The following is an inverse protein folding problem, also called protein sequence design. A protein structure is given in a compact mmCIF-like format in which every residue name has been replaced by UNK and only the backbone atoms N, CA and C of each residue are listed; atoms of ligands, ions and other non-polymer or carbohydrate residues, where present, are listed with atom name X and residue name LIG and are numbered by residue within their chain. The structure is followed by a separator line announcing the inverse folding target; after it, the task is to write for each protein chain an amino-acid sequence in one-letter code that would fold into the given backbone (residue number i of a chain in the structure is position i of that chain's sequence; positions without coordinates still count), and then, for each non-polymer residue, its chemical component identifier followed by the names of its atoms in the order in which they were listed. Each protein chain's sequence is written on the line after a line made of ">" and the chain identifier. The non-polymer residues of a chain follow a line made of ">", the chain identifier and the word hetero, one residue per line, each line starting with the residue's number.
data_IF_939532119796
#
_entry.id   IF_939532119796
#
_cell.length_a   1.000
_cell.length_b   1.000
_cell.length_c   1.000
_cell.angle_alpha   90.00
_cell.angle_beta   90.00
_cell.angle_gamma   90.00
#
_symmetry.space_group_name_H-M   'P 1'
#
loop_
_entity.id
_entity.type
_entity.pdbx_description
1 polymer ?
#
# COMPACT_ATOMS: atom_id res chain seq x y z
N UNK A 1 0.81 15.15 3.48
CA UNK A 1 1.02 15.43 4.61
C UNK A 1 2.53 15.99 5.33
N UNK A 2 3.71 15.30 4.85
CA UNK A 2 4.82 15.66 4.79
C UNK A 2 4.87 17.28 5.17
N UNK A 3 4.43 17.61 3.89
CA UNK A 3 4.55 19.40 3.47
C UNK A 3 4.10 20.47 4.31
N UNK A 4 2.65 19.98 4.80
CA UNK A 4 1.98 20.91 5.39
C UNK A 4 2.61 20.53 7.69
N UNK A 5 3.50 19.71 7.41
CA UNK A 5 3.90 19.40 8.66
C UNK A 5 4.78 20.30 8.97
N UNK A 6 6.15 20.74 7.72
CA UNK A 6 7.03 21.24 7.64
C UNK A 6 7.08 23.04 7.82
N UNK A 7 5.63 23.08 7.06
CA UNK A 7 5.13 24.43 6.82
C UNK A 7 4.63 24.92 8.50
N UNK A 8 4.85 24.13 9.47
CA UNK A 8 4.27 24.65 10.94
C UNK A 8 5.79 25.22 11.13
N UNK A 9 6.54 25.28 11.27
CA UNK A 9 7.83 26.20 11.53
C UNK A 9 8.43 25.24 13.36
N UNK A 10 7.69 23.72 13.61
CA UNK A 10 7.84 23.74 14.67
C UNK A 10 9.12 22.28 14.30
N UNK A 11 10.29 22.43 15.21
CA UNK A 11 10.82 21.42 14.88
C UNK A 11 10.78 19.77 15.05
N UNK A 12 10.14 19.17 15.72
CA UNK A 12 9.33 18.07 16.31
C UNK A 12 8.76 17.77 15.27
N UNK A 13 7.57 18.59 14.46
CA UNK A 13 7.02 18.38 13.54
C UNK A 13 7.74 17.61 12.33
N UNK A 14 9.01 18.82 12.04
CA UNK A 14 9.79 18.45 10.76
C UNK A 14 10.81 16.94 10.81
N UNK A 15 10.97 16.61 12.30
CA UNK A 15 11.44 15.33 12.21
C UNK A 15 10.75 14.17 11.97
N UNK A 16 9.32 14.17 12.73
CA UNK A 16 8.14 13.70 12.08
C UNK A 16 7.96 13.29 10.50
N UNK A 17 8.15 14.30 10.03
CA UNK A 17 8.45 14.52 8.39
C UNK A 17 9.41 13.74 7.80
N UNK A 18 10.24 14.12 8.49
CA UNK A 18 11.56 13.44 7.77
C UNK A 18 11.78 12.18 7.62
N UNK A 19 11.22 11.51 8.41
CA UNK A 19 11.10 10.11 9.23
C UNK A 19 9.58 9.45 8.11
N UNK A 20 8.96 10.67 7.96
CA UNK A 20 7.50 9.58 7.06
C UNK A 20 8.13 9.79 5.28
N UNK A 21 8.97 10.95 4.90
CA UNK A 21 9.58 10.81 3.74
C UNK A 21 10.84 9.94 3.39
N UNK A 22 11.21 9.45 4.64
CA UNK A 22 12.26 8.32 4.24
C UNK A 22 11.43 6.59 4.04
N UNK A 23 10.77 5.93 4.56
CA UNK A 23 10.06 5.27 4.47
C UNK A 23 8.89 5.70 3.51
N UNK A 24 8.28 6.64 2.96
CA UNK A 24 7.44 6.69 1.62
C UNK A 24 8.36 6.49 0.51
N UNK A 25 9.60 7.53 0.02
CA UNK A 25 10.74 6.84 -0.84
C UNK A 25 11.17 5.44 -0.54
N UNK A 26 10.98 4.42 0.33
CA UNK A 26 11.20 3.26 0.20
C UNK A 26 10.10 2.19 -0.45
N UNK A 27 8.78 2.79 0.11
CA UNK A 27 7.65 2.98 0.02
C UNK A 27 7.22 2.86 -1.71
N UNK A 28 7.46 3.74 -2.28
CA UNK A 28 6.88 4.51 -3.86
C UNK A 28 7.96 3.28 -5.03
N UNK A 29 8.60 2.80 -4.19
CA UNK A 29 10.12 2.19 -4.95
C UNK A 29 9.60 0.45 -5.37
N UNK A 30 9.33 0.05 -4.08
CA UNK A 30 8.34 -1.28 -4.06
C UNK A 30 6.60 -0.69 -4.86
N UNK A 31 6.24 -0.25 -4.82
CA UNK A 31 4.90 -0.18 -5.40
C UNK A 31 5.48 0.23 -7.28
N UNK A 32 6.54 1.22 -7.41
CA UNK A 32 6.60 1.35 -8.47
C UNK A 32 7.49 -0.44 -9.58
N UNK A 33 8.22 -0.72 -8.77
CA UNK A 33 8.94 -2.33 -8.97
C UNK A 33 7.64 -3.27 -9.41
N UNK A 34 7.09 -3.09 -8.59
CA UNK A 34 5.61 -3.87 -8.70
C UNK A 34 4.76 -3.68 -9.77
N UNK A 35 4.87 -2.45 -10.21
CA UNK A 35 3.40 -1.91 -11.74
C UNK A 35 4.04 -1.85 -12.56
N UNK A 36 5.68 -2.09 -12.79
CA UNK A 36 6.66 -2.25 -13.89
C UNK A 36 6.55 -3.99 -14.12
N UNK A 37 6.32 -4.80 -13.32
CA UNK A 37 6.03 -5.75 -13.70
C UNK A 37 5.15 -6.48 -14.07
N UNK A 38 3.86 -5.90 -13.85
CA UNK A 38 2.56 -5.76 -14.41
C UNK A 38 2.33 -5.36 -15.88
N UNK A 39 3.47 -4.26 -15.64
CA UNK A 39 3.37 -3.48 -17.22
C UNK A 39 3.70 -4.33 -18.09
N UNK A 40 5.11 -4.84 -18.10
CA UNK A 40 6.24 -5.75 -18.53
C UNK A 40 5.23 -7.44 -19.54
N UNK A 41 4.38 -7.77 -18.56
CA UNK A 41 3.14 -8.75 -18.95
C UNK A 41 2.05 -8.35 -19.59
N UNK A 42 1.32 -7.52 -19.15
CA UNK A 42 0.15 -6.79 -19.84
C UNK A 42 0.59 -6.23 -21.36
N UNK A 43 2.18 -5.38 -21.19
CA UNK A 43 2.09 -4.52 -22.30
C UNK A 43 1.40 -3.09 -22.68
N UNK A 44 0.72 -3.50 -21.43
CA UNK A 44 -0.45 -2.16 -21.09
C UNK A 44 -0.01 -1.60 -19.43
N UNK A 45 -0.42 -0.44 -19.64
CA UNK A 45 -0.71 0.11 -18.13
C UNK A 45 -2.58 0.41 -17.60
N UNK A 46 -3.34 -0.06 -18.31
CA UNK A 46 -4.93 -0.23 -18.48
C UNK A 46 -5.04 -1.46 -17.13
N UNK A 47 -5.24 -0.89 -16.22
CA UNK A 47 -5.77 -1.89 -15.10
C UNK A 47 -6.42 -2.91 -15.77
N UNK A 48 -7.66 -2.50 -16.26
CA UNK A 48 -8.02 -3.67 -17.16
C UNK A 48 -7.84 -4.62 -17.80
N UNK A 49 -7.05 -4.29 -18.58
CA UNK A 49 -6.02 -5.21 -19.33
C UNK A 49 -5.17 -6.15 -18.46
N UNK A 50 -4.65 -5.45 -17.68
CA UNK A 50 -3.39 -6.59 -16.44
C UNK A 50 -4.46 -7.29 -15.59
N UNK A 51 -5.47 -7.20 -15.31
CA UNK A 51 -6.42 -7.76 -14.69
C UNK A 51 -6.72 -9.35 -15.58
N UNK A 52 -7.24 -8.65 -16.66
CA UNK A 52 -7.43 -9.80 -17.49
C UNK A 52 -6.54 -10.62 -18.30
N UNK A 53 -5.44 -10.11 -18.30
CA UNK A 53 -4.63 -11.33 -18.27
C UNK A 53 -3.58 -11.99 -17.51
N UNK A 54 -3.81 -11.23 -16.69
CA UNK A 54 -3.48 -12.17 -15.04
C UNK A 54 -4.77 -13.20 -14.28
N UNK A 55 -5.82 -13.13 -15.29
CA UNK A 55 -6.75 -14.08 -14.99
C UNK A 55 -6.89 -15.20 -15.68
N UNK A 56 -5.87 -14.94 -16.59
CA UNK A 56 -5.93 -16.46 -17.86
C UNK A 56 -4.79 -17.23 -17.66
N UNK A 57 -3.31 -16.27 -17.35
CA UNK A 57 -2.35 -17.38 -16.87
C UNK A 57 -1.55 -16.49 -15.52
N UNK A 58 -1.47 -17.03 -14.35
CA UNK A 58 -0.95 -16.67 -13.40
C UNK A 58 0.84 -16.96 -13.95
N UNK A 59 1.51 -15.96 -13.97
CA UNK A 59 2.89 -16.54 -13.85
C UNK A 59 3.68 -16.09 -12.51
N UNK A 60 4.89 -16.56 -12.54
CA UNK A 60 6.12 -16.71 -11.39
C UNK A 60 5.76 -15.20 -10.80
N UNK A 61 6.66 -14.56 -11.55
CA UNK A 61 6.85 -12.80 -11.33
C UNK A 61 6.02 -12.24 -11.04
N UNK A 62 4.37 -12.31 -11.46
CA UNK A 62 3.63 -11.41 -11.13
C UNK A 62 2.73 -11.79 -9.43
N UNK A 63 3.11 -12.92 -9.36
CA UNK A 63 2.80 -13.88 -7.82
C UNK A 63 3.92 -13.14 -6.81
N UNK A 64 5.16 -13.15 -7.19
CA UNK A 64 6.15 -12.39 -6.47
C UNK A 64 6.08 -11.05 -6.75
N UNK A 65 5.27 -10.04 -7.43
CA UNK A 65 5.46 -8.93 -7.40
C UNK A 65 4.52 -8.73 -6.21
N UNK A 66 2.78 -9.80 -5.99
CA UNK A 66 2.30 -9.21 -5.13
C UNK A 66 2.64 -9.03 -3.90
N UNK A 67 3.71 -9.43 -3.07
CA UNK A 67 4.02 -9.74 -2.06
C UNK A 67 4.92 -8.16 -1.69
N UNK A 68 5.60 -7.26 -2.74
CA UNK A 68 5.96 -5.94 -2.22
C UNK A 68 5.21 -5.18 -2.24
N UNK A 69 3.96 -5.39 -3.48
CA UNK A 69 2.74 -4.85 -3.42
C UNK A 69 2.00 -4.41 -1.89
N UNK A 70 2.01 -6.20 -1.50
CA UNK A 70 1.68 -6.17 -0.30
C UNK A 70 1.66 -5.76 1.18
N UNK A 71 2.93 -5.45 1.08
CA UNK A 71 3.84 -4.65 1.52
C UNK A 71 3.68 -3.57 1.98
N UNK A 72 3.81 -2.76 0.60
CA UNK A 72 3.52 -1.62 0.44
C UNK A 72 2.26 -1.00 0.73
N UNK A 73 0.88 -1.63 0.72
CA UNK A 73 -0.33 -1.23 1.06
C UNK A 73 -0.43 -1.06 2.96
N UNK A 74 0.56 -2.31 3.10
CA UNK A 74 0.35 -2.53 4.66
C UNK A 74 0.93 -0.79 4.94
N UNK A 75 2.30 -1.00 4.76
CA UNK A 75 3.16 0.30 4.87
C UNK A 75 2.17 1.53 4.97
N UNK A 76 1.88 1.85 4.43
CA UNK A 76 0.52 3.71 4.00
C UNK A 76 -0.94 3.27 4.54
N UNK A 77 -0.28 1.88 5.26
CA UNK A 77 -2.24 2.15 6.28
C UNK A 77 -1.37 2.61 7.18
N UNK A 78 -0.01 2.48 7.88
CA UNK A 78 0.11 3.78 8.94
C UNK A 78 0.02 3.04 10.27
N UNK A 79 0.05 1.52 9.91
CA UNK A 79 -0.71 0.70 11.32
C UNK A 79 0.70 0.19 12.13
N UNK A 80 0.24 -0.01 12.62
CA UNK A 80 1.58 -0.67 13.96
C UNK A 80 2.23 -2.11 13.62
N UNK A 81 2.83 -2.40 13.08
CA UNK A 81 4.20 -1.67 13.30
C UNK A 81 5.08 -1.24 12.96
N UNK A 82 4.46 -0.57 11.79
CA UNK A 82 5.47 0.65 10.50
C UNK A 82 4.79 1.90 11.16
N UNK A 83 3.78 2.39 12.05
CA UNK A 83 3.98 3.43 12.91
C UNK A 83 4.90 4.37 13.30
N UNK A 84 5.33 5.20 12.53
CA UNK A 84 6.78 5.40 13.13
C UNK A 84 6.63 7.13 13.07
N UNK A 85 5.42 7.93 12.29
CA UNK A 85 5.49 9.06 12.04
C UNK A 85 4.43 9.70 12.72
N UNK A 86 3.17 9.13 13.38
CA UNK A 86 2.55 9.66 14.55
C UNK A 86 3.32 9.16 15.68
N UNK A 87 3.87 8.04 16.20
CA UNK A 87 4.56 7.48 17.05
C UNK A 87 4.93 8.56 18.34
N UNK A 88 3.22 8.08 19.16
CA UNK A 88 3.08 9.43 20.19
C UNK A 88 3.50 9.02 21.85
N UNK A 89 4.38 7.88 21.60
CA UNK A 89 5.38 7.54 22.82
C UNK A 89 6.93 8.34 22.78
N UNK A 90 7.26 8.06 21.29
CA UNK A 90 8.80 8.67 21.22
C UNK A 90 8.69 10.38 20.13
N UNK A 91 7.85 10.16 19.77
CA UNK A 91 7.96 12.02 19.61
C UNK A 91 6.33 12.85 18.98
N UNK A 92 6.48 13.61 19.61
CA UNK A 92 5.52 14.71 19.40
C UNK A 92 4.61 14.48 17.55
N UNK A 93 3.86 13.69 17.25
CA UNK A 93 3.90 13.48 16.32
C UNK A 93 3.26 14.41 14.82
N UNK A 94 3.55 14.02 13.86
CA UNK A 94 3.21 14.73 13.00
C UNK A 94 2.22 15.57 12.31
N UNK A 95 0.86 15.29 13.27
CA UNK A 95 -0.18 16.12 13.29
C UNK A 95 -0.57 17.08 14.23
N UNK A 96 -0.13 17.14 15.07
CA UNK A 96 0.33 17.73 16.53
C UNK A 96 0.01 19.35 16.42
N UNK A 97 0.01 19.86 15.53
CA UNK A 97 -0.29 21.30 15.14
C UNK A 97 -1.53 21.29 14.02
N UNK A 98 -1.95 19.95 14.18
CA UNK A 98 -3.31 20.34 12.96
C UNK A 98 -4.62 19.99 13.74
N UNK A 99 -5.12 21.37 14.10
CA UNK A 99 -6.32 21.07 15.18
C UNK A 99 -7.68 21.42 14.58
N UNK A 100 -9.05 20.75 14.78
CA UNK A 100 -10.21 20.49 14.10
C UNK A 100 -10.54 20.16 12.93
N UNK A 101 -11.20 20.96 11.95
CA UNK A 101 -11.63 20.80 10.45
C UNK A 101 -10.08 20.15 9.95
N UNK A 102 -8.90 20.61 10.16
CA UNK A 102 -7.56 20.53 8.90
C UNK A 102 -7.24 19.24 9.91
N UNK A 103 -7.15 18.64 10.72
CA UNK A 103 -7.26 17.01 11.56
C UNK A 103 -8.33 16.54 11.13
N UNK A 104 -9.06 16.88 10.85
CA UNK A 104 -10.05 16.10 10.01
C UNK A 104 -10.31 15.51 8.51
N UNK A 105 -9.44 16.55 7.83
CA UNK A 105 -9.22 16.67 6.57
C UNK A 105 -7.61 15.60 6.14
N UNK A 106 -6.98 15.75 7.32
CA UNK A 106 -5.84 15.47 7.31
C UNK A 106 -6.12 13.21 7.31
N UNK A 107 -7.07 12.98 8.51
CA UNK A 107 -7.36 11.72 9.03
C UNK A 107 -7.93 10.88 7.69
N UNK A 108 -8.63 11.80 6.90
CA UNK A 108 -9.80 11.75 5.91
C UNK A 108 -8.78 10.84 4.80
N UNK A 109 -7.75 11.56 4.49
CA UNK A 109 -7.02 11.47 3.38
C UNK A 109 -6.06 10.00 3.67
N UNK A 110 -5.85 9.92 5.28
CA UNK A 110 -5.09 8.96 5.36
C UNK A 110 -6.20 7.27 5.20
N UNK A 111 -7.08 7.53 5.61
CA UNK A 111 -8.77 6.16 5.32
C UNK A 111 -8.67 6.31 3.43
N UNK A 112 -8.91 7.61 2.62
CA UNK A 112 -8.79 7.55 1.48
C UNK A 112 -7.98 6.80 1.30
N UNK A 113 -6.43 7.01 1.11
CA UNK A 113 -5.43 6.66 0.78
C UNK A 113 -5.12 4.96 0.78
N UNK A 114 -5.36 4.80 2.60
CA UNK A 114 -5.54 3.29 2.65
C UNK A 114 -6.45 2.32 1.75
N UNK A 115 -7.83 2.82 1.56
CA UNK A 115 -8.81 2.23 0.79
C UNK A 115 -8.34 1.79 -0.66
N UNK A 116 -7.81 3.09 -1.10
CA UNK A 116 -7.61 3.17 -2.49
C UNK A 116 -6.48 1.63 -2.94
N UNK A 117 -5.42 2.31 -2.29
CA UNK A 117 -4.33 1.03 -2.49
C UNK A 117 -4.53 -0.14 -1.43
N UNK A 118 -5.67 -0.70 -0.79
CA UNK A 118 -6.43 -2.03 0.02
C UNK A 118 -6.84 -1.93 -1.54
N UNK A 119 -7.94 -1.86 -2.29
CA UNK A 119 -8.71 -2.10 -3.52
C UNK A 119 -7.75 -2.16 -4.47
N UNK A 120 -6.30 -1.61 -4.87
CA UNK A 120 -5.40 -2.06 -6.02
C UNK A 120 -5.29 -3.27 -5.79
N UNK A 121 -4.66 -3.38 -4.31
CA UNK A 121 -4.31 -4.85 -4.56
C UNK A 121 -4.96 -5.51 -4.54
N UNK A 122 -6.54 -6.00 -3.74
CA UNK A 122 -7.53 -6.92 -4.25
C UNK A 122 -7.72 -6.91 -5.47
N UNK A 123 -7.61 -6.52 -6.21
CA UNK A 123 -7.93 -6.40 -7.54
C UNK A 123 -6.74 -7.02 -8.31
N UNK A 124 -5.85 -6.78 -8.10
CA UNK A 124 -4.11 -7.23 -8.47
C UNK A 124 -4.37 -9.05 -8.26
N UNK A 125 -4.47 -9.03 -6.50
CA UNK A 125 -4.05 -10.46 -6.14
C UNK A 125 -5.16 -11.25 -6.48
N UNK A 126 -6.82 -10.97 -6.85
CA UNK A 126 -7.47 -11.77 -7.10
C UNK A 126 -8.63 -11.32 -7.96
N UNK A 127 -7.64 -11.63 -9.73
CA UNK A 127 -8.78 -11.13 -10.61
C UNK A 127 -10.01 -11.64 -11.06
N UNK A 128 -10.62 -12.50 -10.78
CA UNK A 128 -11.45 -13.76 -10.77
C UNK A 128 -12.77 -13.18 -10.57
N UNK A 129 -13.47 -12.71 -9.76
CA UNK A 129 -14.71 -12.09 -9.66
C UNK A 129 -15.04 -11.03 -10.24
N UNK A 130 -13.84 -9.90 -10.68
CA UNK A 130 -14.57 -8.68 -11.91
C UNK A 130 -15.69 -9.19 -12.73
N UNK A 131 -16.95 -8.99 -12.78
CA UNK A 131 -18.17 -9.19 -13.58
C UNK A 131 -17.03 -8.44 -14.94
N UNK A 132 -17.25 -9.06 -16.41
CA UNK A 132 -16.45 -8.45 -17.29
C UNK A 132 -17.42 -7.19 -18.23
N UNK A 133 -18.44 -7.04 -17.42
CA UNK A 133 -20.21 -5.94 -17.80
C UNK A 133 -20.61 -5.58 -16.64
N UNK A 134 -20.68 -3.92 -17.18
CA UNK A 134 -21.47 -3.57 -15.88
C UNK A 134 -23.30 -3.92 -15.77
N UNK A 135 -23.57 -4.64 -16.92
CA UNK A 135 -24.67 -5.49 -17.81
C UNK A 135 -25.11 -6.29 -17.36
N UNK A 136 -24.18 -7.18 -16.77
CA UNK A 136 -23.95 -8.38 -16.52
C UNK A 136 -25.12 -8.69 -14.26
N UNK A 137 -26.14 -9.62 -14.68
CA UNK A 137 -26.71 -9.62 -13.66
C UNK A 137 -26.00 -9.48 -12.49
N UNK A 138 -24.50 -10.11 -12.42
CA UNK A 138 -23.39 -10.28 -11.37
C UNK A 138 -23.06 -9.28 -10.54
N UNK A 139 -22.90 -8.17 -11.36
CA UNK A 139 -22.76 -7.02 -10.78
C UNK A 139 -22.88 -6.33 -9.02
N UNK A 140 -23.92 -6.87 -8.68
CA UNK A 140 -24.22 -6.22 -7.36
C UNK A 140 -23.31 -7.62 -6.45
N UNK A 141 -23.13 -8.62 -6.57
CA UNK A 141 -22.30 -10.01 -6.35
C UNK A 141 -21.38 -9.21 -6.12
N UNK A 142 -20.48 -9.12 -7.40
CA UNK A 142 -19.16 -8.23 -7.36
C UNK A 142 -18.59 -7.27 -6.54
N UNK A 143 -19.37 -6.51 -6.41
CA UNK A 143 -19.26 -5.48 -5.55
C UNK A 143 -19.53 -5.94 -3.60
N UNK A 144 -20.44 -7.11 -3.51
CA UNK A 144 -20.31 -7.14 -1.83
C UNK A 144 -19.60 -8.40 -1.98
N UNK A 145 -18.81 -9.16 -2.91
CA UNK A 145 -17.60 -9.54 -2.70
C UNK A 145 -16.32 -8.63 -2.73
N UNK A 146 -16.01 -7.34 -3.33
CA UNK A 146 -14.99 -6.58 -2.94
C UNK A 146 -15.29 -6.11 -1.50
N UNK A 147 -16.10 -5.70 -0.87
CA UNK A 147 -16.37 -5.15 0.24
C UNK A 147 -16.38 -5.99 1.38
N UNK A 148 -16.85 -7.45 1.23
CA UNK A 148 -15.97 -8.76 1.97
C UNK A 148 -14.22 -8.75 2.12
N UNK A 149 -14.27 -8.80 0.61
CA UNK A 149 -12.68 -8.64 0.67
C UNK A 149 -11.49 -7.80 1.59
N UNK A 150 -12.46 -6.24 1.04
CA UNK A 150 -11.82 -5.12 1.65
C UNK A 150 -11.92 -5.66 3.45
N UNK A 151 -13.22 -5.91 3.78
CA UNK A 151 -13.38 -6.02 5.53
C UNK A 151 -12.14 -7.10 5.74
N UNK A 152 -12.19 -8.54 5.15
CA UNK A 152 -10.98 -9.67 5.59
C UNK A 152 -9.80 -8.94 5.37
N UNK A 153 -9.20 -8.24 4.55
CA UNK A 153 -7.82 -7.33 4.17
C UNK A 153 -7.55 -6.87 5.51
N UNK A 154 -8.77 -5.47 5.71
CA UNK A 154 -8.70 -4.74 7.04
C UNK A 154 -8.58 -5.68 8.25
N UNK A 155 -9.17 -6.80 8.38
CA UNK A 155 -9.74 -7.53 9.76
C UNK A 155 -8.79 -7.86 10.05
N UNK A 156 -7.27 -8.62 8.41
CA UNK A 156 -5.80 -9.06 8.62
C UNK A 156 -5.15 -8.11 9.35
N UNK A 157 -5.13 -7.02 8.29
CA UNK A 157 -3.98 -5.84 8.73
C UNK A 157 -4.33 -5.29 10.79
N UNK A 158 -5.73 -5.40 11.42
CA UNK A 158 -6.02 -4.67 12.78
C UNK A 158 -5.32 -6.28 13.49
N UNK A 159 -5.17 -7.77 13.31
CA UNK A 159 -4.79 -9.04 13.24
C UNK A 159 -3.12 -8.48 13.98
N UNK A 160 -2.30 -8.29 12.78
CA UNK A 160 -1.00 -8.10 12.71
C UNK A 160 -0.57 -6.59 13.63
N UNK A 161 -1.42 -5.77 13.84
CA UNK A 161 -1.22 -4.20 14.49
C UNK A 161 -1.61 -4.86 15.79
N UNK A 162 -3.10 -5.97 16.24
CA UNK A 162 -2.38 -6.68 17.39
C UNK A 162 -1.90 -7.52 18.39
N UNK A 163 -0.59 -7.71 17.44
CA UNK A 163 -0.12 -8.77 17.21
C UNK A 163 1.29 -8.69 17.24
N UNK A 164 1.99 -7.67 16.51
CA UNK A 164 3.35 -6.88 16.41
C UNK A 164 3.48 -5.65 17.16
N UNK A 165 4.75 -5.69 17.98
CA UNK A 165 5.12 -4.06 18.71
C UNK A 165 5.50 -3.26 17.22
N UNK A 166 5.80 -2.20 18.36
CA UNK A 166 6.29 -0.92 17.25
C UNK A 166 7.67 -1.81 16.49
N UNK A 167 7.93 -1.01 15.40
CA UNK A 167 9.30 -1.00 15.22
C UNK A 167 10.26 0.40 15.45
N UNK A 168 11.26 -0.03 16.04
CA UNK A 168 11.74 1.58 15.46
C UNK A 168 12.56 1.90 14.56
N UNK A 169 12.72 2.69 14.33
CA UNK A 169 13.27 3.35 12.43
C UNK A 169 14.29 2.50 11.91
N UNK A 170 15.06 2.69 12.59
CA UNK A 170 16.33 1.74 11.95
C UNK A 170 16.13 0.30 11.34
N UNK A 171 15.36 -0.38 12.46
CA UNK A 171 14.56 -1.98 12.34
C UNK A 171 13.48 -1.28 11.29
N UNK A 172 12.97 -0.46 11.48
CA UNK A 172 11.65 -0.20 10.13
C UNK A 172 12.12 -0.50 8.80
N UNK A 173 13.14 0.40 8.82
CA UNK A 173 13.77 0.79 7.48
C UNK A 173 15.03 -0.98 6.87
N UNK A 174 15.39 -1.23 7.72
CA UNK A 174 16.25 -2.71 7.15
C UNK A 174 15.05 -4.00 7.02
N UNK A 175 14.00 -3.66 7.56
CA UNK A 175 12.78 -4.52 7.31
C UNK A 175 12.20 -4.89 5.68
N UNK A 176 11.93 -3.23 5.35
CA UNK A 176 11.59 -3.29 4.21
C UNK A 176 12.81 -3.15 3.05
N UNK A 177 13.88 -2.74 3.70
CA UNK A 177 15.61 -3.54 2.15
C UNK A 177 15.20 -4.98 1.08
N UNK A 178 14.81 -5.81 2.28
CA UNK A 178 14.40 -7.30 1.44
C UNK A 178 13.14 -7.28 0.63
N UNK A 179 11.76 -6.40 0.55
CA UNK A 179 11.51 -6.30 0.40
C UNK A 179 11.10 -5.64 -1.59
N UNK A 180 12.31 -4.18 -1.54
CA UNK A 180 12.36 -3.63 -2.39
C UNK A 180 13.66 -4.42 -3.03
N UNK A 181 14.18 -5.36 -2.62
CA UNK A 181 15.28 -6.43 -3.10
C UNK A 181 14.31 -7.25 -3.92
N UNK A 182 13.22 -8.04 -3.77
CA UNK A 182 12.30 -8.95 -4.40
C UNK A 182 11.35 -8.12 -5.22
N UNK A 183 11.32 -6.90 -4.90
CA UNK A 183 10.62 -6.27 -6.09
C UNK A 183 11.40 -5.82 -7.88
N UNK A 184 12.75 -5.78 -7.24
CA UNK A 184 13.74 -6.00 -8.34
C UNK A 184 13.91 -6.88 -9.25
N UNK A 185 13.90 -8.38 -8.34
CA UNK A 185 14.20 -9.57 -8.92
C UNK A 185 12.74 -9.87 -9.35
N UNK A 186 11.65 -9.78 -9.04
CA UNK A 186 10.05 -9.86 -10.22
C UNK A 186 10.31 -9.21 -11.10
N UNK A 187 10.89 -7.64 -11.51
CA UNK A 187 11.12 -7.15 -13.17
C UNK A 187 11.73 -8.14 -13.30
N UNK A 188 13.03 -8.47 -13.22
CA UNK A 188 14.28 -9.42 -13.76
C UNK A 188 13.65 -10.82 -14.33
N UNK A 189 12.70 -11.47 -13.40
CA UNK A 189 11.77 -12.76 -13.31
C UNK A 189 11.04 -12.10 -14.82
N UNK A 190 10.17 -11.12 -14.81
CA UNK A 190 9.14 -10.45 -15.82
C UNK A 190 9.41 -10.02 -17.34
N UNK A 191 11.13 -9.93 -17.14
CA UNK A 191 11.44 -9.74 -18.22
C UNK A 191 12.52 -11.80 -18.90
N UNK A 192 12.64 -12.10 -17.80
CA UNK A 192 12.31 -13.58 -18.62
C UNK A 192 11.75 -14.43 -18.76
N UNK A 193 10.36 -13.53 -18.41
CA UNK A 193 8.88 -14.25 -19.49
C UNK A 193 8.53 -15.32 -18.14
N UNK A 194 8.95 -15.30 -17.01
CA UNK A 194 9.07 -16.55 -16.03
C UNK A 194 7.53 -15.73 -14.98
#
# INVERSE_FOLDING_TARGET
>A
MAFGSTASGNPFSGIGASRMLSMMILGEGMLAGSIITFSVFSGSLRIGSVIKILSTSPHLATTVALIPLAVFVYLESERVPLDIHEAEPEIIGLLVEFSGRKLGLMKYSMMIRSTVLATLLIHLAFPWWLADSYISPFYPISIILWLLLLFLLTFIFTVLDSSLARYRINNAIESLVPFICISFLSIVLAFLGV
#
